data_IF_217878731745
#
_entry.id   IF_217878731745
#
_cell.length_a   1.000
_cell.length_b   1.000
_cell.length_c   1.000
_cell.angle_alpha   90.00
_cell.angle_beta   90.00
_cell.angle_gamma   90.00
#
_symmetry.space_group_name_H-M   'P 1'
#
loop_
_entity.id
_entity.type
_entity.pdbx_description
1 polymer ?
#
# COMPACT_ATOMS: atom_id res chain seq x y z
N UNK A 1 -14.53 0.61 -30.14
CA UNK A 1 -13.71 0.21 -28.75
C UNK A 1 -13.65 -1.53 -29.00
N UNK A 2 -12.11 -1.98 -28.67
CA UNK A 2 -11.91 -3.06 -28.65
C UNK A 2 -10.98 -3.58 -27.42
N UNK A 3 -11.10 -4.87 -27.11
CA UNK A 3 -10.11 -5.82 -25.96
C UNK A 3 -8.74 -6.05 -26.83
N UNK A 4 -7.97 -5.72 -26.96
CA UNK A 4 -6.82 -6.62 -27.60
C UNK A 4 -6.09 -7.83 -26.43
N UNK A 5 -5.63 -8.80 -26.82
CA UNK A 5 -4.64 -9.54 -25.78
C UNK A 5 -3.32 -9.55 -26.68
N UNK A 6 -2.78 -9.28 -25.55
CA UNK A 6 -1.25 -9.36 -26.16
C UNK A 6 -0.49 -10.11 -25.02
N UNK A 7 0.49 -11.19 -25.26
CA UNK A 7 1.78 -12.13 -25.25
C UNK A 7 2.83 -11.78 -25.21
N UNK A 8 3.64 -11.91 -23.99
CA UNK A 8 4.77 -11.55 -23.82
C UNK A 8 6.03 -12.43 -23.38
N UNK A 9 6.70 -13.19 -24.03
CA UNK A 9 7.33 -14.31 -23.80
C UNK A 9 8.55 -13.74 -22.09
N UNK A 10 8.36 -15.11 -21.49
CA UNK A 10 9.01 -14.79 -20.19
C UNK A 10 10.25 -13.91 -20.01
N UNK A 11 11.00 -14.20 -21.05
CA UNK A 11 12.58 -13.90 -20.79
C UNK A 11 12.79 -12.51 -21.35
N UNK A 12 11.73 -11.24 -21.87
CA UNK A 12 11.44 -10.42 -22.20
C UNK A 12 11.59 -8.95 -20.50
N UNK A 13 11.49 -9.76 -19.65
CA UNK A 13 10.78 -9.52 -17.92
C UNK A 13 12.50 -9.48 -16.95
N UNK A 14 12.66 -8.43 -16.27
CA UNK A 14 13.85 -8.30 -15.25
C UNK A 14 13.41 -9.17 -13.84
N UNK A 15 13.70 -10.29 -13.71
CA UNK A 15 13.35 -10.96 -12.67
C UNK A 15 13.21 -9.93 -11.23
N UNK A 16 11.99 -10.33 -10.22
CA UNK A 16 11.58 -9.12 -9.02
C UNK A 16 11.65 -8.01 -9.72
N UNK A 17 11.65 -7.60 -10.59
CA UNK A 17 11.04 -6.32 -10.98
C UNK A 17 10.24 -5.55 -11.65
N UNK A 18 8.75 -5.16 -11.05
CA UNK A 18 7.46 -4.12 -11.53
C UNK A 18 7.71 -3.22 -11.96
N UNK A 19 9.12 -2.41 -11.92
CA UNK A 19 9.25 -1.34 -12.46
C UNK A 19 9.94 -2.41 -13.64
N UNK A 20 10.10 -2.94 -14.51
CA UNK A 20 10.90 -3.68 -15.18
C UNK A 20 9.36 -3.74 -16.52
N UNK A 21 8.47 -4.32 -15.91
CA UNK A 21 7.51 -5.51 -16.29
C UNK A 21 6.76 -3.59 -16.43
N UNK A 22 6.46 -2.65 -15.92
CA UNK A 22 5.91 -1.42 -16.62
C UNK A 22 5.90 -0.73 -17.21
N UNK A 23 7.81 -0.46 -17.65
CA UNK A 23 8.37 0.12 -18.57
C UNK A 23 8.13 -0.65 -19.84
N UNK A 24 8.15 -1.73 -20.16
CA UNK A 24 7.75 -2.92 -21.19
C UNK A 24 6.31 -3.04 -21.58
N UNK A 25 5.83 -2.89 -20.69
CA UNK A 25 3.81 -3.12 -21.01
C UNK A 25 3.08 -1.49 -20.81
N UNK A 26 3.56 -0.45 -20.43
CA UNK A 26 3.04 0.31 -20.28
C UNK A 26 3.79 1.83 -20.86
N UNK A 27 5.32 1.46 -21.02
CA UNK A 27 6.04 2.83 -21.15
C UNK A 27 5.76 3.68 -22.18
N UNK A 28 5.74 3.13 -23.84
CA UNK A 28 5.28 4.05 -24.90
C UNK A 28 4.30 4.19 -24.84
N UNK A 29 3.60 3.05 -25.12
CA UNK A 29 2.62 2.56 -25.66
C UNK A 29 0.96 3.69 -25.98
N UNK A 30 1.17 4.30 -25.17
CA UNK A 30 0.14 5.19 -24.72
C UNK A 30 0.39 6.32 -25.16
N UNK A 31 1.45 6.47 -25.60
CA UNK A 31 1.69 8.20 -26.20
C UNK A 31 1.36 8.16 -27.88
N UNK A 32 1.59 6.90 -28.63
CA UNK A 32 1.17 6.66 -29.96
C UNK A 32 0.00 7.40 -30.39
N UNK A 33 0.91 8.08 -31.58
CA UNK A 33 -0.30 9.17 -32.50
C UNK A 33 -1.34 8.64 -33.33
N UNK A 34 -1.23 7.39 -33.22
CA UNK A 34 -2.31 6.36 -33.81
C UNK A 34 -3.49 6.20 -33.48
N UNK A 35 -3.66 5.98 -31.64
CA UNK A 35 -4.43 5.49 -30.81
C UNK A 35 -4.89 7.24 -30.61
N UNK A 36 -6.40 7.35 -30.11
CA UNK A 36 -6.93 8.01 -29.45
C UNK A 36 -6.96 7.61 -27.97
N UNK A 37 -6.65 6.67 -27.46
CA UNK A 37 -6.98 6.27 -25.94
C UNK A 37 -6.29 4.67 -26.17
N UNK A 38 -5.68 4.25 -24.78
CA UNK A 38 -5.77 2.92 -24.48
C UNK A 38 -5.70 2.88 -23.12
N UNK A 39 -6.19 2.07 -22.65
CA UNK A 39 -6.36 1.42 -21.10
C UNK A 39 -5.84 -0.15 -20.80
N UNK A 40 -4.90 -0.13 -19.96
CA UNK A 40 -4.56 -1.20 -19.56
C UNK A 40 -5.33 -2.14 -18.50
N UNK A 41 -6.29 -3.07 -18.66
CA UNK A 41 -7.72 -3.61 -17.77
C UNK A 41 -7.01 -5.00 -17.15
N UNK A 42 -5.78 -5.11 -17.39
CA UNK A 42 -5.60 -6.68 -16.96
C UNK A 42 -4.15 -7.21 -17.09
N UNK A 43 -4.06 -7.98 -16.21
CA UNK A 43 -2.34 -8.83 -16.72
C UNK A 43 -2.30 -10.17 -16.01
N UNK A 44 -2.20 -10.83 -16.62
CA UNK A 44 -2.02 -12.37 -16.73
C UNK A 44 -0.42 -12.55 -15.99
N UNK A 45 -0.17 -12.59 -14.56
CA UNK A 45 1.46 -12.82 -14.14
C UNK A 45 1.72 -14.34 -14.20
N UNK A 46 2.80 -14.90 -14.50
CA UNK A 46 2.58 -16.01 -14.80
C UNK A 46 3.76 -16.84 -13.64
N UNK A 47 3.03 -18.20 -13.31
CA UNK A 47 3.76 -18.80 -11.93
C UNK A 47 5.11 -18.33 -11.91
N UNK A 48 5.71 -18.35 -13.24
CA UNK A 48 7.41 -18.45 -13.18
C UNK A 48 7.99 -17.30 -12.93
N UNK A 49 6.95 -16.10 -13.05
CA UNK A 49 7.51 -14.66 -13.23
C UNK A 49 7.09 -14.46 -11.73
N UNK A 50 6.18 -14.86 -11.47
CA UNK A 50 5.34 -14.43 -9.80
C UNK A 50 6.36 -14.79 -8.47
N UNK A 51 6.92 -16.03 -8.63
CA UNK A 51 8.27 -16.78 -7.89
C UNK A 51 9.58 -16.09 -7.64
N UNK A 52 9.56 -15.07 -8.76
CA UNK A 52 10.79 -14.30 -8.68
C UNK A 52 11.00 -13.15 -7.62
N UNK A 53 9.20 -12.79 -7.05
CA UNK A 53 8.93 -11.85 -6.35
C UNK A 53 9.34 -12.12 -4.90
N UNK A 54 9.85 -11.30 -3.86
CA UNK A 54 9.37 -11.24 -2.38
C UNK A 54 7.99 -11.44 -1.65
N UNK A 55 7.07 -10.63 -2.68
CA UNK A 55 5.98 -10.55 -1.84
C UNK A 55 5.76 -9.83 -0.95
N UNK A 56 4.29 -9.84 -0.19
CA UNK A 56 4.33 -9.26 0.87
C UNK A 56 5.32 -9.36 2.04
N UNK A 57 5.61 -8.42 2.84
CA UNK A 57 6.56 -8.65 4.28
C UNK A 57 6.07 -9.56 5.06
N UNK A 58 4.65 -10.10 5.29
CA UNK A 58 4.27 -10.87 6.20
C UNK A 58 2.52 -11.90 5.94
N UNK A 59 1.94 -10.95 5.27
CA UNK A 59 0.48 -11.08 4.55
C UNK A 59 -0.45 -11.26 5.81
N UNK A 60 -1.24 -11.19 5.49
CA UNK A 60 -3.12 -11.51 6.25
C UNK A 60 -2.70 -12.28 7.44
N UNK A 61 -2.45 -13.49 7.24
CA UNK A 61 -2.29 -14.55 8.35
C UNK A 61 -1.41 -14.12 9.66
N UNK A 62 -0.52 -13.79 9.20
CA UNK A 62 1.30 -13.73 10.05
C UNK A 62 0.87 -12.28 10.85
N UNK A 63 0.40 -11.31 10.07
CA UNK A 63 -0.30 -10.00 10.89
C UNK A 63 -1.05 -10.25 11.92
N UNK A 64 -2.57 -11.39 11.36
CA UNK A 64 -3.16 -12.14 12.55
C UNK A 64 -2.71 -12.01 13.88
N UNK A 65 -1.43 -12.91 13.86
CA UNK A 65 -0.64 -13.84 14.93
C UNK A 65 0.26 -12.74 15.46
N UNK A 66 0.68 -12.06 14.75
CA UNK A 66 1.80 -11.40 15.56
C UNK A 66 0.75 -9.90 16.37
N UNK A 67 -0.40 -9.82 15.89
CA UNK A 67 -0.85 -9.01 16.54
C UNK A 67 -1.87 -9.39 17.81
N UNK A 68 -2.63 -10.96 17.57
CA UNK A 68 -3.28 -11.46 17.99
C UNK A 68 -4.76 -11.19 18.11
N UNK A 69 -5.13 -10.90 16.99
CA UNK A 69 -6.58 -10.37 16.35
C UNK A 69 -7.18 -11.07 15.20
N UNK A 70 -7.99 -11.91 16.05
CA UNK A 70 -9.03 -13.07 14.82
C UNK A 70 -10.66 -12.40 14.80
N UNK A 71 -11.43 -13.46 14.21
CA UNK A 71 -12.86 -12.78 14.16
C UNK A 71 -13.25 -11.44 13.83
N UNK A 72 -12.62 -10.93 13.22
CA UNK A 72 -13.12 -9.44 12.89
C UNK A 72 -11.78 -8.59 11.97
N UNK A 73 -12.55 -7.25 11.47
CA UNK A 73 -12.00 -6.71 10.61
C UNK A 73 -11.06 -5.81 11.49
N UNK A 74 -9.63 -5.06 11.18
CA UNK A 74 -9.09 -4.26 11.37
C UNK A 74 -9.75 -2.76 11.34
N UNK A 75 -9.39 -2.18 12.91
CA UNK A 75 -9.97 -0.73 12.91
C UNK A 75 -8.90 0.47 12.72
N UNK A 76 -9.00 1.50 12.13
CA UNK A 76 -8.00 2.06 11.90
C UNK A 76 -8.30 4.06 11.89
N UNK A 77 -7.64 4.52 11.97
CA UNK A 77 -8.13 6.39 11.96
C UNK A 77 -6.96 6.86 11.20
N UNK A 78 -7.42 7.40 10.29
CA UNK A 78 -6.18 8.90 10.17
C UNK A 78 -6.37 10.39 10.90
N UNK A 79 -5.47 10.20 11.04
CA UNK A 79 -5.06 11.38 12.44
C UNK A 79 -5.68 12.74 11.29
N UNK A 80 -6.32 13.70 12.08
CA UNK A 80 -7.04 14.71 11.74
C UNK A 80 -6.37 15.94 12.15
N UNK A 81 -6.46 17.15 11.84
CA UNK A 81 -6.41 17.31 10.41
C UNK A 81 -5.33 16.90 9.43
N UNK A 82 -5.48 16.92 8.15
CA UNK A 82 -4.03 16.23 7.56
C UNK A 82 -3.05 16.80 7.86
N UNK A 83 -2.73 17.91 8.08
CA UNK A 83 -1.89 18.90 8.43
C UNK A 83 -1.60 20.06 9.19
N UNK A 84 -0.53 20.13 9.79
CA UNK A 84 -0.98 21.74 10.48
C UNK A 84 -0.64 21.21 12.09
N UNK A 85 -1.18 19.77 12.63
CA UNK A 85 -0.67 19.62 13.80
C UNK A 85 0.87 19.46 14.35
N UNK A 86 1.63 19.83 15.20
CA UNK A 86 2.55 19.51 16.22
C UNK A 86 2.68 17.93 16.42
N UNK A 87 3.95 17.43 16.41
CA UNK A 87 4.33 16.26 17.11
C UNK A 87 3.60 15.61 18.18
N UNK A 88 3.61 16.75 19.07
CA UNK A 88 3.01 16.61 20.46
C UNK A 88 1.54 16.31 20.32
N UNK A 89 0.86 17.55 19.51
CA UNK A 89 -1.01 17.35 19.27
C UNK A 89 -1.22 15.77 18.75
N UNK A 90 0.03 15.26 17.67
CA UNK A 90 0.04 14.35 17.23
C UNK A 90 -0.03 13.10 17.74
N UNK A 91 0.62 13.12 18.50
CA UNK A 91 0.66 12.27 19.82
C UNK A 91 -0.44 11.95 20.93
N UNK A 92 -0.80 12.94 21.45
CA UNK A 92 -2.10 13.62 21.94
C UNK A 92 -3.29 12.99 21.24
N UNK A 93 -3.63 13.05 19.98
CA UNK A 93 -4.83 12.84 19.31
C UNK A 93 -4.82 11.22 19.07
N UNK A 94 -3.69 10.51 18.67
CA UNK A 94 -2.71 8.80 18.33
C UNK A 94 -3.62 8.18 19.95
N UNK A 95 -3.20 8.40 21.08
CA UNK A 95 -3.41 8.24 22.21
C UNK A 95 -4.93 8.34 22.37
N UNK A 96 -5.97 9.33 22.30
CA UNK A 96 -7.01 9.29 22.51
C UNK A 96 -8.02 7.97 21.56
N UNK A 97 -7.30 7.78 20.57
CA UNK A 97 -7.88 7.34 19.52
C UNK A 97 -7.98 6.01 19.32
N UNK A 98 -6.79 5.24 19.94
CA UNK A 98 -5.91 4.04 20.29
C UNK A 98 -6.69 3.67 21.87
N UNK A 99 -6.73 4.03 22.70
CA UNK A 99 -7.07 3.59 24.21
C UNK A 99 -9.09 3.68 23.73
N UNK A 100 -9.36 4.39 23.13
CA UNK A 100 -10.78 4.37 22.38
C UNK A 100 -11.36 3.03 21.77
N UNK A 101 -10.33 2.55 21.31
CA UNK A 101 -10.42 0.96 20.79
C UNK A 101 -10.21 0.63 19.49
N UNK A 102 -9.63 1.73 19.24
CA UNK A 102 -9.18 0.94 17.91
C UNK A 102 -8.11 0.42 17.71
N UNK A 103 -7.38 -0.69 17.04
CA UNK A 103 -5.91 -1.14 16.83
C UNK A 103 -5.35 -0.05 16.71
N UNK A 104 -5.13 0.74 15.44
CA UNK A 104 -4.76 1.46 14.34
C UNK A 104 -4.74 3.09 14.83
N UNK A 105 -4.11 3.36 14.48
CA UNK A 105 -4.12 5.01 13.70
C UNK A 105 -2.92 5.02 12.59
N UNK A 106 -2.76 6.35 11.99
CA UNK A 106 -2.16 6.48 10.77
C UNK A 106 -1.80 7.97 10.71
N UNK A 107 -0.26 8.04 9.93
CA UNK A 107 0.18 9.07 9.41
C UNK A 107 -0.83 9.26 8.06
N UNK A 108 -1.24 10.87 7.96
CA UNK A 108 -2.04 10.85 6.43
C UNK A 108 -1.26 10.87 5.46
N UNK A 109 -1.53 10.69 4.30
CA UNK A 109 -0.55 10.52 3.43
C UNK A 109 0.76 11.50 3.28
N UNK A 110 0.47 12.52 3.51
CA UNK A 110 0.95 13.62 2.93
C UNK A 110 2.00 13.81 4.24
N UNK A 111 1.61 13.20 5.32
CA UNK A 111 2.35 13.92 6.69
C UNK A 111 3.78 12.95 6.48
N UNK A 112 5.10 13.74 6.30
CA UNK A 112 6.10 13.17 5.83
C UNK A 112 6.88 13.73 6.94
N UNK A 113 7.96 15.08 6.50
CA UNK A 113 8.65 15.95 7.45
C UNK A 113 7.85 17.46 7.23
N UNK A 114 7.73 17.68 7.12
CA UNK A 114 7.14 18.99 7.16
C UNK A 114 7.91 20.55 8.63
N UNK A 115 8.23 21.98 8.38
CA UNK A 115 8.23 22.76 8.96
C UNK A 115 7.42 22.76 9.81
N UNK A 116 6.09 22.41 10.25
CA UNK A 116 5.19 22.19 11.62
C UNK A 116 5.44 20.91 12.24
N UNK A 117 6.17 19.72 11.87
CA UNK A 117 6.15 19.13 12.38
C UNK A 117 7.14 18.04 11.68
N UNK A 118 8.93 18.13 12.42
CA UNK A 118 9.43 16.90 11.97
C UNK A 118 9.05 15.52 12.03
N UNK A 119 9.52 14.47 11.09
CA UNK A 119 9.04 13.44 10.78
C UNK A 119 9.47 12.89 12.06
N UNK A 120 10.80 13.13 12.63
CA UNK A 120 12.03 11.97 14.10
C UNK A 120 10.89 12.53 15.64
N UNK A 121 10.51 13.64 15.54
CA UNK A 121 9.34 14.13 17.02
C UNK A 121 8.35 13.64 16.76
N UNK A 122 7.65 13.47 15.61
CA UNK A 122 6.36 12.52 15.83
C UNK A 122 6.49 11.10 16.00
N UNK A 123 7.68 10.59 15.20
CA UNK A 123 7.77 9.13 15.54
C UNK A 123 7.66 8.96 17.35
N UNK A 124 8.54 9.60 17.63
CA UNK A 124 8.62 9.49 19.32
C UNK A 124 7.51 9.53 19.92
N UNK A 125 6.97 10.66 19.96
CA UNK A 125 5.31 11.34 20.63
C UNK A 125 4.43 9.93 20.07
N UNK A 126 4.56 9.52 19.26
CA UNK A 126 3.55 8.54 18.20
C UNK A 126 3.85 7.81 19.17
N UNK A 127 4.92 7.28 18.84
CA UNK A 127 5.68 6.12 19.91
C UNK A 127 5.26 5.59 21.45
N UNK A 128 5.59 6.68 22.54
CA UNK A 128 5.22 6.91 23.56
C UNK A 128 3.26 6.97 23.54
N UNK A 129 3.01 7.50 22.98
CA UNK A 129 1.08 7.71 22.93
C UNK A 129 0.47 5.71 22.54
N UNK A 130 0.86 5.51 21.60
CA UNK A 130 0.73 4.19 21.26
C UNK A 130 1.07 3.12 22.55
N UNK A 131 2.36 3.31 23.05
CA UNK A 131 2.57 2.14 24.21
C UNK A 131 1.48 2.39 25.24
N UNK A 132 1.43 4.16 25.72
CA UNK A 132 0.51 4.22 26.54
C UNK A 132 -0.88 3.70 26.89
N UNK A 133 -1.35 3.43 25.29
CA UNK A 133 -2.55 3.24 25.18
C UNK A 133 -2.17 1.46 25.24
N UNK A 134 -1.70 1.27 24.92
CA UNK A 134 -1.77 -0.36 24.77
C UNK A 134 -1.80 -0.65 26.31
N UNK A 135 -0.57 -0.28 26.86
CA UNK A 135 -0.63 -0.81 28.38
C UNK A 135 -1.73 -0.51 29.44
N UNK A 136 -2.81 -0.05 28.68
CA UNK A 136 -3.93 0.69 29.44
C UNK A 136 -4.99 -0.41 28.70
N UNK A 137 -4.99 -0.60 27.51
CA UNK A 137 -6.16 -1.37 27.04
C UNK A 137 -5.92 -3.09 26.92
N UNK A 138 -4.44 -3.33 26.77
CA UNK A 138 -4.34 -4.68 27.27
C UNK A 138 -4.11 -5.12 25.58
N UNK A 139 -4.22 -4.68 24.96
CA UNK A 139 -4.34 -4.85 23.69
C UNK A 139 -3.23 -4.21 22.67
N UNK A 140 -2.61 -5.36 21.62
CA UNK A 140 -1.45 -4.53 20.75
C UNK A 140 -2.02 -3.61 20.22
N UNK A 141 -1.57 -2.87 20.31
CA UNK A 141 -1.74 -1.33 18.99
C UNK A 141 -0.81 -0.92 18.31
N UNK A 142 -1.16 -0.12 17.33
CA UNK A 142 0.23 0.49 16.27
C UNK A 142 -0.44 1.80 15.56
N UNK A 143 0.45 2.27 15.54
CA UNK A 143 0.64 3.67 14.30
C UNK A 143 1.78 3.43 13.21
N UNK A 144 0.69 3.42 11.75
CA UNK A 144 1.24 3.18 10.39
C UNK A 144 2.16 4.61 10.41
N UNK A 145 3.16 5.02 11.18
CA UNK A 145 4.84 5.95 10.74
C UNK A 145 5.29 6.14 9.09
N UNK A 146 4.64 6.77 8.74
CA UNK A 146 5.34 7.69 6.84
C UNK A 146 6.59 7.28 7.01
N UNK A 147 6.98 6.29 6.15
CA UNK A 147 8.64 6.74 5.56
C UNK A 147 8.57 7.00 4.35
N UNK A 148 7.35 7.44 3.77
CA UNK A 148 7.27 8.01 2.55
C UNK A 148 8.55 9.58 2.65
N UNK A 149 9.66 9.40 1.45
CA UNK A 149 10.91 10.34 1.50
C UNK A 149 11.02 10.91 0.36
N UNK A 150 12.08 11.52 0.37
CA UNK A 150 12.11 12.38 -1.13
C UNK A 150 13.17 11.73 -1.73
N UNK A 151 14.42 10.91 -0.81
CA UNK A 151 15.28 9.94 -1.12
C UNK A 151 14.80 8.63 -0.72
N UNK A 152 15.24 7.30 -1.19
CA UNK A 152 15.53 6.00 -0.66
C UNK A 152 15.80 5.93 0.36
N UNK A 153 17.52 6.74 0.74
CA UNK A 153 18.18 6.72 1.86
C UNK A 153 17.43 7.14 3.20
N UNK A 154 16.46 8.42 3.12
CA UNK A 154 16.00 9.54 3.80
C UNK A 154 14.64 8.12 4.21
N UNK A 155 14.17 7.66 3.71
CA UNK A 155 12.68 6.54 3.61
C UNK A 155 13.45 5.15 4.62
N UNK A 156 14.48 4.59 4.28
CA UNK A 156 15.15 3.58 5.33
C UNK A 156 15.85 4.10 6.22
N UNK A 157 15.89 5.16 7.01
CA UNK A 157 16.73 5.79 8.09
C UNK A 157 15.31 5.99 9.11
N UNK A 158 14.18 6.15 8.33
CA UNK A 158 12.71 6.59 9.03
C UNK A 158 12.56 4.86 9.55
N UNK A 159 12.47 4.05 8.74
CA UNK A 159 11.98 2.92 8.82
C UNK A 159 12.90 2.16 9.91
N UNK A 160 14.35 2.55 9.59
CA UNK A 160 15.12 1.93 10.75
C UNK A 160 14.85 2.49 12.06
N UNK A 161 14.75 4.20 12.57
CA UNK A 161 13.99 4.51 13.52
C UNK A 161 12.81 4.10 13.73
N UNK A 162 11.93 3.68 13.39
CA UNK A 162 10.66 2.77 13.79
C UNK A 162 10.96 1.43 14.06
N UNK A 163 11.73 0.71 13.17
CA UNK A 163 12.27 -0.50 13.99
C UNK A 163 12.87 -0.20 15.21
N UNK A 164 13.69 0.76 16.26
CA UNK A 164 14.11 0.84 16.57
C UNK A 164 13.58 1.84 17.92
N UNK A 165 12.33 1.97 17.50
CA UNK A 165 11.55 2.27 18.43
C UNK A 165 10.20 1.30 18.99
N UNK A 166 10.40 0.39 17.88
CA UNK A 166 10.19 -1.41 18.82
C UNK A 166 8.58 -1.29 17.69
N UNK A 167 7.88 -0.36 17.13
CA UNK A 167 6.26 -0.50 16.86
C UNK A 167 6.43 -1.60 15.72
N UNK A 168 5.03 -2.15 15.19
CA UNK A 168 4.55 -2.95 14.59
C UNK A 168 4.08 -2.97 13.15
N UNK A 169 4.22 -1.47 12.75
CA UNK A 169 3.96 -0.89 11.43
C UNK A 169 4.58 0.32 10.98
N UNK A 170 5.26 0.40 9.99
CA UNK A 170 4.45 1.60 9.20
C UNK A 170 3.91 1.76 8.23
N UNK A 171 4.02 2.84 7.61
CA UNK A 171 3.38 2.55 5.84
C UNK A 171 4.18 3.74 4.95
N UNK A 172 3.83 3.36 3.23
CA UNK A 172 4.61 4.28 2.56
C UNK A 172 3.55 4.23 0.77
N UNK A 173 3.86 5.32 0.82
CA UNK A 173 3.04 5.83 -0.57
C UNK A 173 3.56 5.16 -2.10
N UNK A 174 3.54 3.96 -2.62
CA UNK A 174 4.18 3.43 -3.42
C UNK A 174 4.51 3.80 -4.84
N UNK A 175 2.91 4.47 -5.10
CA UNK A 175 3.18 5.10 -6.62
C UNK A 175 3.94 6.83 -6.66
N UNK A 176 3.58 7.51 -5.59
CA UNK A 176 4.46 8.57 -5.24
C UNK A 176 5.86 8.88 -4.74
N UNK A 177 6.10 7.58 -4.00
CA UNK A 177 7.56 7.41 -3.77
C UNK A 177 8.34 6.27 -4.92
N UNK A 178 7.38 5.89 -5.75
CA UNK A 178 8.08 4.55 -6.52
C UNK A 178 7.99 3.11 -6.62
N UNK A 179 7.61 2.31 -7.24
CA UNK A 179 8.11 0.79 -7.63
C UNK A 179 9.33 0.30 -6.65
N UNK A 180 10.32 1.04 -7.42
CA UNK A 180 12.13 0.80 -6.92
C UNK A 180 12.08 0.54 -5.60
N UNK A 181 11.61 2.27 -4.77
CA UNK A 181 11.74 2.29 -3.72
C UNK A 181 10.48 1.70 -2.79
N UNK A 182 9.80 1.14 -2.89
CA UNK A 182 8.91 0.68 -2.30
C UNK A 182 9.42 -1.28 -2.38
N UNK A 183 9.71 -1.77 -3.27
CA UNK A 183 10.34 -2.75 -3.18
C UNK A 183 11.30 -3.13 -2.07
N UNK A 184 12.27 -1.95 -2.28
CA UNK A 184 13.30 -2.38 -1.37
C UNK A 184 12.58 -1.48 0.11
N UNK A 185 11.97 -1.06 0.15
CA UNK A 185 11.21 -1.04 1.65
C UNK A 185 10.65 -2.16 2.13
N UNK A 186 9.91 -2.76 1.37
CA UNK A 186 9.27 -4.13 1.37
C UNK A 186 10.48 -5.03 1.80
N UNK A 187 11.57 -5.28 1.44
CA UNK A 187 13.05 -6.38 1.52
C UNK A 187 12.84 -5.51 2.76
N UNK A 188 13.08 -4.28 3.34
CA UNK A 188 13.74 -3.90 4.18
C UNK A 188 12.43 -4.61 5.79
N UNK A 189 11.21 -4.57 5.35
CA UNK A 189 10.22 -4.83 6.42
C UNK A 189 10.12 -6.16 6.65
N UNK A 190 10.23 -6.96 5.73
CA UNK A 190 10.29 -8.57 5.88
C UNK A 190 11.56 -8.61 7.30
N UNK A 191 12.70 -7.98 6.42
CA UNK A 191 14.11 -8.59 7.25
C UNK A 191 13.88 -8.22 8.44
N UNK A 192 13.34 -6.66 8.94
CA UNK A 192 13.36 -6.25 10.63
C UNK A 192 12.30 -6.90 10.98
N UNK A 193 10.69 -7.40 10.47
CA UNK A 193 9.65 -7.44 10.95
C UNK A 193 8.93 -7.00 11.77
N UNK A 194 8.72 -5.52 10.41
CA UNK A 194 7.42 -4.50 10.53
C UNK A 194 6.90 -4.68 9.06
N UNK A 195 5.47 -4.75 10.06
CA UNK A 195 4.58 -4.67 8.83
C UNK A 195 4.62 -3.33 8.25
N UNK A 196 4.02 -3.18 6.65
CA UNK A 196 4.14 -2.19 5.81
C UNK A 196 2.76 -2.23 5.01
N UNK A 197 2.08 -1.08 5.89
CA UNK A 197 0.96 -0.58 4.88
C UNK A 197 1.18 0.28 4.10
N UNK A 198 0.39 -0.06 2.59
CA UNK A 198 0.55 0.26 1.45
C UNK A 198 -0.26 1.50 0.98
N UNK A 199 -0.05 2.76 1.10
CA UNK A 199 -1.20 3.57 0.51
C UNK A 199 -1.20 4.41 -0.89
N UNK A 200 -2.26 4.13 -1.42
CA UNK A 200 -2.41 4.32 -3.10
C UNK A 200 -2.14 6.08 -3.76
N UNK A 201 -1.55 7.37 -2.53
CA UNK A 201 -1.91 8.30 -3.23
C UNK A 201 -1.19 8.28 -4.29
N UNK A 202 -2.06 9.42 -5.25
CA UNK A 202 -1.86 9.72 -6.98
C UNK A 202 -2.73 8.43 -7.79
N UNK A 203 -3.28 7.16 -7.21
CA UNK A 203 -3.50 6.20 -8.06
C UNK A 203 -5.06 6.75 -9.08
N UNK A 204 -6.08 7.50 -8.68
CA UNK A 204 -6.65 7.73 -9.46
C UNK A 204 -6.55 9.16 -10.52
N UNK A 205 -5.21 9.25 -10.36
CA UNK A 205 -4.61 9.77 -11.55
C UNK A 205 -4.49 9.12 -12.88
N UNK A 206 -4.42 7.69 -12.64
CA UNK A 206 -4.10 6.74 -13.84
C UNK A 206 -5.27 5.92 -14.04
N UNK A 207 -6.25 5.54 -12.65
CA UNK A 207 -7.12 4.56 -12.78
C UNK A 207 -8.16 4.89 -13.13
N UNK A 208 -8.90 6.40 -13.02
CA UNK A 208 -10.48 6.31 -12.67
C UNK A 208 -10.44 6.49 -14.12
N UNK A 209 -10.25 6.62 -15.34
CA UNK A 209 -11.17 6.77 -16.97
C UNK A 209 -10.98 5.62 -17.02
N UNK A 210 -12.53 5.26 -17.74
CA UNK A 210 -12.74 4.28 -18.53
C UNK A 210 -12.00 3.29 -19.51
N UNK A 211 -11.79 5.35 -20.59
CA UNK A 211 -11.22 4.92 -21.83
C UNK A 211 -9.30 4.99 -21.86
N UNK A 212 -8.75 5.64 -21.09
CA UNK A 212 -7.64 5.54 -20.64
C UNK A 212 -6.93 5.28 -19.95
N UNK A 213 -5.69 4.89 -19.51
CA UNK A 213 -5.18 4.83 -18.32
C UNK A 213 -4.93 3.29 -17.96
N UNK A 214 -4.83 2.88 -16.61
CA UNK A 214 -4.27 1.61 -16.12
C UNK A 214 -5.42 1.26 -15.47
N UNK A 215 -6.12 -0.06 -15.03
CA UNK A 215 -6.66 -0.59 -14.24
C UNK A 215 -6.34 -0.26 -12.87
N UNK A 216 -6.97 -0.41 -11.57
CA UNK A 216 -6.47 -0.62 -10.60
C UNK A 216 -6.15 -2.07 -9.85
N UNK A 217 -7.05 -2.67 -10.44
CA UNK A 217 -6.86 -4.08 -10.68
C UNK A 217 -5.49 -4.33 -10.91
N UNK A 218 -4.36 -3.77 -12.01
CA UNK A 218 -3.29 -4.17 -12.50
C UNK A 218 -2.53 -3.33 -11.28
N UNK A 219 -2.82 -2.12 -10.98
CA UNK A 219 -1.60 -1.83 -9.89
C UNK A 219 -1.82 -2.76 -8.45
N UNK A 220 -2.71 -3.02 -8.44
CA UNK A 220 -3.30 -4.07 -6.82
C UNK A 220 -2.19 -5.60 -7.15
N UNK A 221 -2.34 -6.09 -8.53
CA UNK A 221 -1.44 -7.16 -8.48
C UNK A 221 0.32 -6.64 -8.69
N UNK A 222 0.34 -5.78 -9.02
CA UNK A 222 2.13 -5.09 -9.29
C UNK A 222 2.30 -4.66 -7.63
N UNK A 223 1.63 -4.58 -6.84
CA UNK A 223 2.06 -4.26 -5.42
C UNK A 223 1.67 -5.54 -4.76
N UNK A 224 1.03 -6.37 -4.80
CA UNK A 224 1.19 -7.77 -4.40
C UNK A 224 2.43 -8.50 -4.79
N UNK A 225 3.17 -7.96 -6.27
CA UNK A 225 4.54 -8.66 -6.62
C UNK A 225 5.19 -7.89 -5.46
N UNK A 226 5.30 -6.59 -5.62
CA UNK A 226 6.31 -5.54 -5.11
C UNK A 226 6.82 -5.65 -3.69
N UNK A 227 5.26 -6.28 -2.93
CA UNK A 227 5.21 -6.03 -1.55
C UNK A 227 4.37 -5.56 -1.01
N UNK A 228 3.56 -5.58 0.18
CA UNK A 228 3.13 -4.83 1.27
C UNK A 228 1.79 -5.57 1.66
N UNK A 229 1.64 -5.39 2.68
CA UNK A 229 1.13 -6.12 3.79
C UNK A 229 -0.23 -5.42 3.59
N UNK A 230 -0.66 -4.58 3.87
CA UNK A 230 -1.76 -3.93 3.42
C UNK A 230 -2.00 -3.00 2.29
N UNK A 231 -3.37 -2.66 1.39
CA UNK A 231 -3.45 -1.68 0.35
C UNK A 231 -5.13 -1.25 0.45
N UNK A 232 -4.87 -0.27 0.05
CA UNK A 232 -6.34 0.53 0.21
C UNK A 232 -7.14 0.28 -1.54
N UNK A 233 -7.97 -0.17 -1.07
CA UNK A 233 -9.02 -0.80 -1.96
C UNK A 233 -10.36 -0.04 -2.34
N UNK A 234 -10.23 0.65 -1.66
CA UNK A 234 -11.65 2.15 -1.71
C UNK A 234 -12.96 1.07 -0.66
N UNK A 235 -14.01 1.85 -0.59
CA UNK A 235 -14.78 1.50 -0.13
C UNK A 235 -16.75 1.29 -0.56
N UNK A 236 -16.44 2.21 -1.58
CA UNK A 236 -17.98 1.72 -2.65
C UNK A 236 -18.79 2.49 -2.23
N UNK A 237 -19.05 2.82 -0.83
CA UNK A 237 -20.24 3.55 -0.25
C UNK A 237 -19.50 5.21 0.39
N UNK A 238 -18.27 5.17 0.77
CA UNK A 238 -17.51 6.20 0.75
C UNK A 238 -17.48 7.66 -0.23
N UNK A 239 -16.66 8.52 0.31
CA UNK A 239 -16.78 9.67 -0.54
C UNK A 239 -15.76 9.94 -2.07
N UNK A 240 -15.24 8.57 -2.09
CA UNK A 240 -14.28 8.86 -3.31
C UNK A 240 -14.93 7.20 -4.14
N UNK A 241 -14.56 7.45 -5.40
CA UNK A 241 -15.50 6.29 -6.65
C UNK A 241 -15.22 4.62 -6.14
N UNK A 242 -15.92 3.97 -6.66
CA UNK A 242 -16.15 2.55 -6.49
C UNK A 242 -16.59 1.43 -7.05
N UNK A 243 -16.95 1.30 -7.95
CA UNK A 243 -18.23 0.12 -8.08
C UNK A 243 -17.73 -1.33 -7.34
N UNK A 244 -19.12 -1.31 -7.34
CA UNK A 244 -19.02 -3.03 -5.72
C UNK A 244 -18.89 -3.83 -6.73
N UNK A 245 -18.83 -4.52 -8.15
CA UNK A 245 -18.21 -5.81 -8.24
C UNK A 245 -16.92 -5.92 -8.77
N UNK A 246 -15.99 -5.00 -9.73
CA UNK A 246 -15.17 -4.64 -9.19
C UNK A 246 -14.67 -4.50 -8.35
N UNK A 247 -14.44 -4.10 -7.16
CA UNK A 247 -13.95 -4.03 -6.24
C UNK A 247 -14.07 -5.41 -5.68
N UNK A 248 -14.69 -5.88 -5.67
CA UNK A 248 -14.63 -7.29 -5.14
C UNK A 248 -13.88 -8.03 -5.92
N UNK A 249 -13.70 -8.08 -7.22
CA UNK A 249 -12.73 -9.04 -8.45
C UNK A 249 -11.52 -8.25 -7.46
N UNK A 250 -11.36 -7.27 -7.48
CA UNK A 250 -9.64 -6.79 -7.50
C UNK A 250 -9.14 -6.90 -5.48
N UNK A 251 -10.66 -7.24 -4.83
CA UNK A 251 -9.88 -7.85 -3.40
C UNK A 251 -9.79 -9.24 -3.70
N UNK A 252 -10.67 -9.91 -4.14
CA UNK A 252 -10.39 -11.45 -4.18
C UNK A 252 -8.39 -11.52 -4.98
N UNK A 253 -8.33 -11.01 -6.18
CA UNK A 253 -7.21 -10.64 -6.45
C UNK A 253 -5.90 -10.40 -5.64
N UNK A 254 -5.93 -9.84 -4.28
CA UNK A 254 -5.16 -9.47 -3.75
C UNK A 254 -5.02 -10.45 -2.58
N UNK A 255 -6.23 -11.26 -2.27
CA UNK A 255 -6.54 -12.31 -0.69
C UNK A 255 -5.75 -13.87 -1.58
N UNK A 256 -6.55 -13.96 -2.62
CA UNK A 256 -7.19 -15.05 -2.47
C UNK A 256 -5.86 -16.12 -3.32
N UNK A 257 -5.47 -17.04 -3.23
CA UNK A 257 -4.35 -17.77 -4.24
C UNK A 257 -4.17 -18.26 -5.14
N UNK A 258 -5.60 -18.31 -5.39
CA UNK A 258 -6.14 -18.64 -7.21
C UNK A 258 -7.66 -17.77 -7.65
N UNK A 259 -7.64 -17.10 -8.35
CA UNK A 259 -8.67 -16.53 -9.34
C UNK A 259 -8.86 -16.53 -10.39
N UNK A 260 -10.23 -17.44 -10.49
CA UNK A 260 -11.10 -17.31 -12.01
C UNK A 260 -11.44 -16.14 -12.52
N UNK A 261 -11.01 -16.53 -14.11
CA UNK A 261 -11.44 -15.35 -14.93
C UNK A 261 -12.82 -15.04 -14.47
N UNK A 262 -13.44 -14.02 -14.32
CA UNK A 262 -14.86 -13.89 -14.01
C UNK A 262 -15.21 -11.88 -14.75
N UNK A 263 -15.11 -12.02 -16.02
CA UNK A 263 -15.39 -10.95 -16.23
C UNK A 263 -16.71 -9.52 -15.79
N UNK A 264 -17.61 -10.08 -14.84
CA UNK A 264 -18.60 -9.16 -14.45
C UNK A 264 -18.03 -8.49 -13.14
N UNK A 265 -17.05 -9.07 -12.72
CA UNK A 265 -16.05 -8.74 -11.92
C UNK A 265 -14.94 -8.12 -12.11
N UNK A 266 -14.95 -8.25 -13.93
CA UNK A 266 -13.59 -7.17 -14.35
C UNK A 266 -12.65 -8.04 -14.01
N UNK A 267 -12.50 -9.48 -14.20
CA UNK A 267 -10.99 -10.38 -14.17
C UNK A 267 -10.99 -10.55 -15.60
N UNK A 268 -10.18 -10.25 -16.47
CA UNK A 268 -9.77 -10.73 -17.67
C UNK A 268 -8.81 -12.39 -17.59
N UNK A 269 -8.38 -12.60 -17.05
CA UNK A 269 -7.60 -13.83 -17.03
C UNK A 269 -7.75 -14.84 -16.05
#
# INVERSE_FOLDING_TARGET
QFIAYVAYPLDLFEEGSTTNLFTSIVGNVFGFKALRALRLEDLRISAAYAKTFQGPPHGIQVERDKLNKYGRSLLGCTIKPKLGLSAKNYGRACYECLRGGLDFTKDDENVNSQPFMRWRDRFLFVAEATYKAQAETGEIKGHYLNATAGTCEDMLKRAECAKHLGVPIIMHDYLTGGFTANTSLSHYCRDNGLLLHIHRAMHAVIDRQRNHGMHFRVLAKALRLSGGDHLHSGTVVGKLEGEREVTLGFVDLMRDDYIEKDRSRGIYF
#
